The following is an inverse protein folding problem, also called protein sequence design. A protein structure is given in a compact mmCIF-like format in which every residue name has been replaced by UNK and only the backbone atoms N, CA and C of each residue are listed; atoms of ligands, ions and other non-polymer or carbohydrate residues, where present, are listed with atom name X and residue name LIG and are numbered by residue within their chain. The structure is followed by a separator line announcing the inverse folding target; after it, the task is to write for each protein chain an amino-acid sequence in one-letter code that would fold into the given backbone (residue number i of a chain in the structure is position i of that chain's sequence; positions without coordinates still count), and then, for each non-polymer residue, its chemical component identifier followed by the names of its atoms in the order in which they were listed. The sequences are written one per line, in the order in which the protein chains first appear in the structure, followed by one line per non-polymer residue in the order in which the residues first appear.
data_IF_878183378498
#
_entry.id   IF_878183378498
#
_cell.length_a   1.000
_cell.length_b   1.000
_cell.length_c   1.000
_cell.angle_alpha   90.00
_cell.angle_beta   90.00
_cell.angle_gamma   90.00
#
_symmetry.space_group_name_H-M   'P 1'
#
loop_
_entity.id
_entity.type
_entity.pdbx_description
1 polymer ?
#
# COMPACT_ATOMS: atom_id res chain seq x y z
N UNK A 1 35.46 -0.11 32.71
CA UNK A 1 34.24 0.76 32.64
C UNK A 1 33.39 0.82 31.66
N UNK A 2 33.66 0.80 30.24
CA UNK A 2 33.07 1.83 29.12
C UNK A 2 32.49 0.28 28.12
N UNK A 3 33.05 -0.78 28.24
CA UNK A 3 32.13 -1.79 27.75
C UNK A 3 31.12 -2.20 27.95
N UNK A 4 30.95 -2.24 29.39
CA UNK A 4 29.57 -3.09 30.14
C UNK A 4 28.52 -1.85 29.93
N UNK A 5 28.52 -0.37 29.68
CA UNK A 5 27.66 0.34 29.03
C UNK A 5 27.69 0.10 28.12
N UNK A 6 27.28 -0.55 27.04
CA UNK A 6 27.26 -1.01 25.54
C UNK A 6 26.67 -1.87 25.01
N UNK A 7 26.30 -2.65 26.37
CA UNK A 7 25.65 -4.29 25.65
C UNK A 7 24.01 -3.64 26.59
N UNK A 8 23.44 -2.85 27.31
CA UNK A 8 22.40 -2.38 27.60
C UNK A 8 21.12 -1.39 27.11
N UNK A 9 22.59 -1.15 26.07
CA UNK A 9 21.23 0.04 24.96
C UNK A 9 19.97 -0.66 24.42
N UNK A 10 18.83 -0.18 25.02
CA UNK A 10 17.51 -0.47 24.33
C UNK A 10 17.60 -0.70 22.89
N UNK A 11 17.59 -1.89 21.84
CA UNK A 11 17.28 -1.92 20.60
C UNK A 11 16.93 -0.27 19.83
N UNK A 12 16.01 0.17 20.90
CA UNK A 12 14.91 1.32 20.09
C UNK A 12 16.07 2.59 19.52
N UNK A 13 17.13 2.61 20.37
CA UNK A 13 17.96 3.61 20.65
C UNK A 13 19.29 3.59 19.25
N UNK A 14 19.05 2.64 18.76
CA UNK A 14 20.13 2.22 17.33
C UNK A 14 19.38 2.92 16.42
N UNK A 15 19.78 4.40 16.41
CA UNK A 15 19.64 4.79 15.10
C UNK A 15 20.88 5.00 14.04
N UNK A 16 20.72 3.71 13.68
CA UNK A 16 21.57 3.21 12.13
C UNK A 16 20.93 3.60 11.32
N UNK A 17 21.01 5.15 10.74
CA UNK A 17 20.39 5.50 9.54
C UNK A 17 20.25 4.97 8.00
N UNK A 18 20.41 3.83 8.17
CA UNK A 18 20.48 2.64 7.00
C UNK A 18 19.77 1.79 7.15
N UNK A 19 19.00 1.44 8.00
CA UNK A 19 17.45 0.57 8.09
C UNK A 19 16.78 0.78 7.16
N UNK A 20 17.26 -0.08 5.85
CA UNK A 20 16.53 -0.10 4.98
C UNK A 20 14.69 -0.36 5.11
N UNK A 21 14.16 0.68 5.05
CA UNK A 21 12.74 0.67 4.60
C UNK A 21 11.97 -0.65 3.97
N UNK A 22 12.12 -1.67 4.54
CA UNK A 22 11.74 -3.04 3.95
C UNK A 22 10.37 -2.64 4.12
N UNK A 23 9.54 -2.91 3.23
CA UNK A 23 8.16 -2.95 3.00
C UNK A 23 7.26 -4.18 4.33
N UNK A 24 6.42 -3.57 5.44
CA UNK A 24 5.88 -4.67 5.94
C UNK A 24 5.78 -6.06 5.34
N UNK A 25 5.85 -7.40 6.02
CA UNK A 25 5.65 -8.41 5.27
C UNK A 25 4.03 -8.73 4.74
N UNK A 26 3.12 -7.77 5.04
CA UNK A 26 1.55 -8.04 5.26
C UNK A 26 1.78 -7.30 3.96
N UNK A 27 2.21 -6.36 3.30
CA UNK A 27 2.31 -5.65 2.54
C UNK A 27 2.37 -6.37 0.91
N UNK A 28 4.04 -6.52 0.98
CA UNK A 28 4.79 -7.49 0.26
C UNK A 28 3.73 -8.75 -0.47
N UNK A 29 3.02 -9.43 0.98
CA UNK A 29 2.33 -10.51 0.75
C UNK A 29 0.89 -10.04 0.06
N UNK A 30 0.68 -8.77 -0.17
CA UNK A 30 -0.59 -8.40 -1.01
C UNK A 30 -0.64 -8.29 -2.09
N UNK A 31 0.65 -7.22 -2.40
CA UNK A 31 1.16 -6.67 -4.02
C UNK A 31 1.67 -8.34 -4.42
N UNK A 32 2.24 -9.22 -3.61
CA UNK A 32 2.70 -10.51 -4.45
C UNK A 32 1.35 -11.54 -5.10
N UNK A 33 0.21 -11.30 -4.40
CA UNK A 33 -1.29 -11.90 -4.50
C UNK A 33 -2.11 -11.20 -5.99
N UNK A 34 -1.93 -9.63 -5.79
CA UNK A 34 -1.92 -8.56 -6.78
C UNK A 34 -1.61 -8.63 -8.01
N UNK A 35 -0.18 -9.18 -8.10
CA UNK A 35 0.57 -9.60 -9.16
C UNK A 35 -0.18 -10.90 -9.74
N UNK A 36 -0.03 -12.00 -9.23
CA UNK A 36 -0.23 -13.62 -9.48
C UNK A 36 -2.12 -13.04 -10.13
N UNK A 37 -3.07 -12.09 -9.90
CA UNK A 37 -3.98 -11.70 -10.56
C UNK A 37 -3.80 -10.97 -11.70
N UNK A 38 -3.41 -9.81 -12.00
CA UNK A 38 -2.56 -9.19 -12.82
C UNK A 38 -1.92 -10.63 -13.60
N UNK A 39 -0.88 -11.23 -13.53
CA UNK A 39 -0.77 -12.42 -14.26
C UNK A 39 -1.90 -13.23 -15.12
N UNK A 40 -2.70 -13.63 -14.49
CA UNK A 40 -3.46 -14.33 -14.89
C UNK A 40 -4.92 -13.59 -15.70
N UNK A 41 -4.87 -12.56 -15.84
CA UNK A 41 -5.71 -11.61 -16.26
C UNK A 41 -5.29 -11.30 -17.82
N UNK A 42 -3.99 -10.98 -17.60
CA UNK A 42 -2.87 -10.88 -18.96
C UNK A 42 -2.56 -12.31 -19.87
N UNK A 43 -2.44 -13.13 -19.44
CA UNK A 43 -2.96 -14.55 -19.51
C UNK A 43 -4.03 -15.19 -20.74
N UNK A 44 -4.94 -14.44 -19.76
CA UNK A 44 -6.46 -14.76 -20.59
C UNK A 44 -6.89 -13.76 -21.64
N UNK A 45 -6.17 -12.52 -21.12
CA UNK A 45 -6.33 -11.16 -22.64
C UNK A 45 -5.27 -11.89 -23.63
N UNK A 46 -4.42 -12.62 -23.33
CA UNK A 46 -3.38 -12.92 -24.41
C UNK A 46 -3.42 -13.72 -25.27
N UNK A 47 -4.59 -15.11 -24.52
CA UNK A 47 -5.34 -16.35 -25.33
C UNK A 47 -6.49 -15.63 -26.23
N UNK A 48 -7.35 -14.74 -25.17
CA UNK A 48 -8.35 -14.34 -25.84
C UNK A 48 -8.31 -13.06 -27.17
N UNK A 49 -7.37 -12.35 -27.03
CA UNK A 49 -6.44 -11.45 -28.34
C UNK A 49 -6.31 -12.28 -29.32
N UNK A 50 -5.62 -13.22 -29.16
CA UNK A 50 -5.34 -13.76 -30.37
C UNK A 50 -6.92 -15.04 -30.73
N UNK A 51 -7.20 -15.41 -30.19
CA UNK A 51 -8.79 -15.77 -30.82
C UNK A 51 -9.05 -14.71 -31.53
N UNK A 52 -9.81 -13.75 -30.97
CA UNK A 52 -10.26 -12.49 -31.39
C UNK A 52 -9.57 -12.21 -32.93
N UNK A 53 -8.19 -12.31 -32.97
CA UNK A 53 -7.72 -11.84 -34.00
C UNK A 53 -7.66 -12.88 -35.24
N UNK A 54 -7.83 -13.66 -34.80
CA UNK A 54 -8.21 -15.34 -36.11
C UNK A 54 -9.49 -14.96 -36.27
N UNK A 55 -10.60 -14.51 -35.33
CA UNK A 55 -11.93 -15.09 -35.77
C UNK A 55 -12.50 -13.37 -36.83
N UNK A 56 -12.02 -12.44 -36.09
CA UNK A 56 -12.36 -11.17 -37.08
C UNK A 56 -11.54 -10.66 -38.01
N UNK A 57 -10.23 -10.97 -38.32
CA UNK A 57 -9.54 -10.34 -39.36
C UNK A 57 -8.86 -11.56 -39.65
N UNK A 58 -9.25 -12.35 -40.33
CA UNK A 58 -8.43 -13.49 -41.38
C UNK A 58 -7.76 -13.09 -42.07
N UNK A 59 -7.88 -11.72 -42.71
CA UNK A 59 -7.21 -11.19 -43.73
C UNK A 59 -5.49 -10.80 -43.31
N UNK A 60 -5.37 -10.88 -41.95
CA UNK A 60 -4.14 -10.77 -41.26
C UNK A 60 -3.45 -12.06 -40.75
N UNK A 61 -4.34 -12.95 -41.58
CA UNK A 61 -3.30 -14.08 -40.92
C UNK A 61 -1.67 -14.25 -41.06
N UNK A 62 -1.06 -13.69 -41.75
CA UNK A 62 0.23 -13.41 -41.89
C UNK A 62 0.63 -13.17 -40.68
N UNK A 63 -0.34 -12.15 -39.35
CA UNK A 63 0.02 -11.74 -38.24
C UNK A 63 0.45 -13.17 -37.61
N UNK A 64 -0.82 -14.21 -37.49
CA UNK A 64 -1.06 -15.13 -37.10
C UNK A 64 -0.11 -16.46 -37.42
N UNK A 65 0.35 -16.33 -38.44
CA UNK A 65 1.55 -17.05 -38.96
C UNK A 65 3.18 -16.59 -38.52
N UNK A 66 3.37 -15.61 -38.06
CA UNK A 66 4.42 -15.07 -37.75
C UNK A 66 5.19 -15.36 -36.48
N UNK A 67 6.48 -16.54 -36.76
CA UNK A 67 6.97 -17.13 -35.20
C UNK A 67 7.43 -16.60 -34.23
N UNK A 68 7.91 -15.53 -34.17
CA UNK A 68 8.33 -14.13 -33.56
C UNK A 68 7.52 -14.04 -32.64
N UNK A 69 6.42 -13.45 -33.05
CA UNK A 69 5.09 -13.12 -32.55
C UNK A 69 4.80 -13.91 -31.52
N UNK A 70 4.28 -15.11 -32.17
CA UNK A 70 3.54 -16.52 -31.70
C UNK A 70 4.55 -16.61 -30.48
N UNK A 71 5.93 -16.91 -30.37
CA UNK A 71 7.05 -17.34 -29.33
C UNK A 71 7.08 -16.33 -28.41
N UNK A 72 6.75 -15.06 -28.47
CA UNK A 72 6.54 -13.85 -27.14
C UNK A 72 5.31 -14.10 -26.96
N UNK A 73 3.79 -14.20 -27.41
CA UNK A 73 2.77 -14.73 -26.65
C UNK A 73 2.69 -15.75 -26.19
N UNK A 74 3.65 -16.99 -26.53
CA UNK A 74 3.77 -18.17 -25.33
C UNK A 74 4.71 -18.04 -24.39
N UNK A 75 5.84 -17.19 -24.51
CA UNK A 75 6.64 -16.51 -23.42
C UNK A 75 5.87 -15.84 -22.21
N UNK A 76 4.77 -14.86 -22.46
CA UNK A 76 4.06 -14.24 -21.82
C UNK A 76 3.44 -15.13 -21.10
N UNK A 77 2.40 -15.98 -21.44
CA UNK A 77 1.38 -17.08 -20.76
C UNK A 77 2.73 -17.92 -20.12
N UNK A 78 3.77 -18.72 -20.30
CA UNK A 78 4.18 -19.06 -19.86
C UNK A 78 4.90 -18.65 -18.41
N UNK A 79 5.31 -17.30 -18.51
CA UNK A 79 5.75 -16.45 -17.92
C UNK A 79 4.86 -15.81 -16.70
N UNK A 80 3.33 -16.03 -16.88
CA UNK A 80 2.77 -15.29 -16.17
C UNK A 80 2.41 -16.87 -15.06
N UNK A 81 1.97 -17.41 -16.00
CA UNK A 81 2.28 -19.37 -15.38
C UNK A 81 2.65 -19.77 -14.00
N UNK A 82 4.71 -19.55 -14.48
CA UNK A 82 5.58 -19.37 -14.05
C UNK A 82 5.57 -18.76 -12.43
N UNK A 83 5.10 -17.26 -12.73
CA UNK A 83 4.77 -16.52 -11.89
C UNK A 83 4.16 -16.88 -10.32
N UNK A 84 2.39 -17.46 -11.17
CA UNK A 84 1.71 -17.97 -10.38
C UNK A 84 1.92 -19.19 -9.90
N UNK A 85 2.58 -20.47 -10.57
CA UNK A 85 3.05 -21.46 -10.11
C UNK A 85 4.58 -21.13 -8.62
N UNK A 86 5.02 -20.21 -8.88
CA UNK A 86 5.95 -19.62 -7.54
C UNK A 86 5.73 -19.67 -6.67
N UNK A 87 4.71 -18.87 -6.63
CA UNK A 87 3.81 -17.93 -5.83
C UNK A 87 3.00 -19.83 -5.08
N UNK A 88 2.40 -19.96 -5.90
CA UNK A 88 1.47 -21.46 -4.77
C UNK A 88 1.94 -22.15 -4.34
N UNK A 89 3.09 -22.76 -5.01
CA UNK A 89 4.38 -23.35 -4.16
C UNK A 89 5.16 -22.92 -2.93
N UNK A 90 4.95 -21.24 -3.12
CA UNK A 90 5.60 -20.81 -1.87
C UNK A 90 7.09 -20.83 -2.22
N UNK A 91 8.30 -21.14 -3.16
CA UNK A 91 9.16 -21.22 -3.82
C UNK A 91 10.46 -20.57 -3.12
N UNK A 92 9.58 -19.01 -3.43
CA UNK A 92 10.62 -18.29 -3.51
C UNK A 92 10.17 -17.28 -2.72
N UNK A 93 10.75 -16.30 -2.09
CA UNK A 93 10.54 -15.25 -1.17
C UNK A 93 9.32 -14.25 -1.59
N UNK A 94 8.89 -13.96 -1.22
CA UNK A 94 7.50 -12.96 -1.25
C UNK A 94 8.18 -11.68 -2.33
N UNK A 95 9.22 -11.05 -1.76
CA UNK A 95 9.82 -10.03 -2.28
C UNK A 95 10.77 -10.41 -3.64
N UNK A 96 11.46 -11.50 -3.44
CA UNK A 96 11.57 -12.38 -4.81
C UNK A 96 11.03 -12.69 -5.97
N UNK A 97 10.01 -12.84 -5.90
CA UNK A 97 8.61 -13.36 -6.69
C UNK A 97 7.71 -11.45 -7.29
N UNK A 98 7.70 -10.53 -6.60
CA UNK A 98 7.80 -9.40 -6.65
C UNK A 98 9.08 -8.63 -7.70
N UNK A 99 9.96 -8.87 -7.17
CA UNK A 99 10.86 -8.68 -8.81
C UNK A 99 10.71 -9.14 -9.80
N UNK A 100 10.44 -10.44 -9.58
CA UNK A 100 10.64 -10.79 -10.75
C UNK A 100 9.34 -10.98 -11.72
N UNK A 101 8.33 -10.00 -11.20
CA UNK A 101 6.74 -9.54 -11.53
C UNK A 101 7.44 -8.23 -12.33
N UNK A 102 8.04 -7.40 -11.92
CA UNK A 102 9.08 -6.29 -12.60
C UNK A 102 9.67 -6.75 -13.81
N UNK A 103 10.45 -7.89 -13.87
CA UNK A 103 11.03 -8.26 -15.14
C UNK A 103 9.79 -8.43 -16.25
N UNK A 104 8.94 -9.58 -15.66
CA UNK A 104 7.93 -9.93 -16.28
C UNK A 104 6.89 -8.47 -16.95
N UNK A 105 6.63 -7.48 -16.42
CA UNK A 105 6.00 -6.13 -16.45
C UNK A 105 6.63 -5.65 -17.95
N UNK A 106 7.87 -5.92 -17.95
CA UNK A 106 9.11 -4.94 -19.27
C UNK A 106 8.72 -6.33 -20.07
N UNK A 107 8.65 -7.41 -20.17
CA UNK A 107 8.61 -8.56 -21.30
C UNK A 107 7.17 -8.06 -21.65
N UNK A 108 6.30 -8.22 -21.07
CA UNK A 108 4.68 -7.89 -21.61
C UNK A 108 4.89 -6.44 -21.88
N UNK A 109 5.75 -5.49 -21.75
CA UNK A 109 5.53 -4.10 -22.59
C UNK A 109 6.44 -4.21 -24.17
N UNK A 110 7.22 -5.27 -23.58
CA UNK A 110 8.10 -5.47 -24.86
C UNK A 110 7.03 -5.91 -26.13
N UNK A 111 6.45 -7.09 -25.83
CA UNK A 111 5.80 -7.92 -26.57
C UNK A 111 4.42 -7.57 -27.27
N UNK A 112 4.12 -6.42 -26.60
CA UNK A 112 2.77 -5.27 -26.80
C UNK A 112 3.23 -4.29 -27.83
N UNK A 113 4.93 -4.07 -27.49
CA UNK A 113 5.44 -2.68 -28.10
C UNK A 113 5.73 -3.38 -29.81
N UNK A 114 6.19 -4.55 -29.56
CA UNK A 114 6.17 -5.37 -30.87
C UNK A 114 5.37 -6.02 -31.93
N UNK A 115 4.34 -6.48 -31.49
CA UNK A 115 3.01 -6.45 -32.35
C UNK A 115 2.47 -5.00 -32.68
N UNK A 116 2.32 -4.52 -31.69
CA UNK A 116 2.22 -2.82 -32.24
C UNK A 116 2.87 -2.48 -33.48
N UNK A 117 4.00 -2.71 -33.73
CA UNK A 117 5.03 -2.24 -34.46
C UNK A 117 5.26 -3.19 -35.85
N UNK A 118 4.59 -4.06 -36.03
CA UNK A 118 4.79 -4.89 -37.12
C UNK A 118 3.99 -4.14 -38.35
N UNK A 119 2.44 -3.61 -38.21
CA UNK A 119 1.97 -3.46 -38.67
C UNK A 119 2.29 -2.14 -38.92
N UNK A 120 3.23 -1.89 -40.53
CA UNK A 120 3.00 0.20 -40.84
C UNK A 120 2.05 0.95 -40.70
N UNK A 121 2.19 1.49 -39.70
CA UNK A 121 0.98 2.91 -39.76
C UNK A 121 1.24 3.64 -41.14
N UNK A 122 -0.48 3.19 -41.52
CA UNK A 122 -0.97 3.96 -42.71
C UNK A 122 -1.30 5.26 -43.11
N UNK A 123 -0.47 5.65 -43.71
CA UNK A 123 -0.27 7.48 -43.60
C UNK A 123 -1.01 8.55 -43.34
N UNK A 124 -1.82 7.67 -43.65
CA UNK A 124 -4.15 8.32 -44.05
C UNK A 124 -4.73 8.05 -42.68
N UNK A 125 -4.23 7.36 -41.54
CA UNK A 125 -5.15 7.12 -40.43
C UNK A 125 -5.15 7.86 -39.41
N UNK A 126 -5.71 9.10 -39.17
CA UNK A 126 -5.74 9.79 -38.15
C UNK A 126 -5.35 8.70 -36.85
N UNK A 127 -4.23 9.21 -35.99
CA UNK A 127 -3.85 8.60 -34.74
C UNK A 127 -5.05 8.79 -33.29
N UNK A 128 -5.70 8.14 -33.71
CA UNK A 128 -7.02 8.04 -32.53
C UNK A 128 -6.63 6.66 -31.79
N UNK A 129 -5.87 6.57 -30.42
CA UNK A 129 -5.97 5.28 -29.93
C UNK A 129 -5.03 5.88 -28.70
N UNK A 130 -5.20 5.29 -27.60
CA UNK A 130 -4.15 5.15 -26.43
C UNK A 130 -3.24 3.96 -26.94
N UNK A 131 -2.06 3.66 -26.69
CA UNK A 131 -1.03 2.66 -26.73
C UNK A 131 -1.21 1.92 -25.88
N UNK A 132 -1.56 1.01 -25.95
CA UNK A 132 -1.50 -0.68 -25.15
C UNK A 132 -0.38 -0.84 -24.45
N UNK A 133 0.63 -0.30 -24.95
CA UNK A 133 1.69 -0.15 -23.56
C UNK A 133 1.22 1.19 -22.56
N UNK A 134 0.91 2.04 -22.73
CA UNK A 134 0.48 3.27 -22.00
C UNK A 134 -0.65 2.81 -21.11
N UNK A 135 -1.70 1.98 -21.72
CA UNK A 135 -2.91 1.13 -20.47
C UNK A 135 -1.88 0.33 -19.69
N UNK A 136 -0.64 -0.30 -20.37
CA UNK A 136 -0.04 -1.87 -19.89
C UNK A 136 0.37 -0.62 -18.13
N UNK A 137 1.47 0.18 -18.67
CA UNK A 137 2.34 1.10 -17.52
C UNK A 137 1.12 1.17 -17.05
N UNK A 138 -0.04 2.35 -16.96
CA UNK A 138 -1.33 2.30 -16.20
C UNK A 138 -1.46 1.49 -15.58
N UNK A 139 -1.91 0.42 -15.67
CA UNK A 139 -2.90 -0.76 -15.13
C UNK A 139 -1.62 -1.28 -14.07
N UNK A 140 -0.42 -1.69 -14.29
CA UNK A 140 0.23 -2.34 -13.74
C UNK A 140 0.71 -1.38 -12.39
N UNK A 141 1.03 0.21 -12.36
CA UNK A 141 1.41 0.78 -11.86
C UNK A 141 0.27 0.99 -10.92
N UNK A 142 -1.17 0.58 -11.19
CA UNK A 142 -2.14 1.22 -10.07
C UNK A 142 -2.49 0.18 -9.27
N UNK A 143 -2.05 -1.22 -9.82
CA UNK A 143 -2.51 -2.46 -8.83
C UNK A 143 -1.39 -3.23 -8.33
N UNK A 144 -0.14 -2.38 -8.55
CA UNK A 144 1.15 -3.28 -8.01
C UNK A 144 1.64 -2.28 -6.92
N UNK A 145 1.34 -2.07 -5.70
CA UNK A 145 2.22 -1.11 -4.68
C UNK A 145 3.68 -1.56 -4.47
N UNK A 146 4.60 -0.50 -4.91
CA UNK A 146 6.06 -0.44 -5.29
C UNK A 146 6.66 0.79 -4.69
N UNK A 147 7.87 0.30 -3.94
CA UNK A 147 8.85 1.95 -4.02
C UNK A 147 8.55 2.52 -4.79
N UNK A 148 8.23 3.99 -5.13
CA UNK A 148 8.15 5.22 -5.93
C UNK A 148 9.14 5.16 -7.11
N UNK A 149 10.07 5.12 -6.77
CA UNK A 149 11.89 5.31 -7.43
C UNK A 149 11.67 3.49 -8.45
N UNK A 150 11.73 3.33 -7.50
CA UNK A 150 11.53 1.59 -8.57
C UNK A 150 10.38 1.30 -9.82
N UNK A 151 9.24 1.96 -9.47
CA UNK A 151 8.04 2.34 -9.93
C UNK A 151 8.34 3.05 -11.45
N UNK A 152 8.93 4.07 -10.60
CA UNK A 152 9.54 4.92 -11.85
C UNK A 152 10.27 4.48 -13.38
N UNK A 153 11.76 4.03 -12.61
CA UNK A 153 12.30 3.16 -13.55
C UNK A 153 11.48 1.89 -14.35
N UNK A 154 10.91 1.31 -13.56
CA UNK A 154 10.23 -0.28 -14.14
C UNK A 154 9.46 0.61 -15.39
N UNK A 155 8.49 1.82 -15.23
CA UNK A 155 7.71 2.07 -16.27
C UNK A 155 8.91 3.08 -17.06
N UNK A 156 9.58 3.77 -16.76
CA UNK A 156 10.54 4.04 -17.90
C UNK A 156 11.31 2.93 -18.93
N UNK A 157 11.63 2.23 -18.45
CA UNK A 157 12.18 0.64 -19.22
C UNK A 157 10.88 0.19 -19.72
N UNK A 158 9.56 0.00 -19.78
CA UNK A 158 8.82 0.07 -20.61
C UNK A 158 8.11 0.73 -21.56
N UNK A 159 8.21 1.59 -21.14
CA UNK A 159 7.86 3.10 -21.95
C UNK A 159 9.19 2.76 -23.19
N UNK A 160 10.52 2.92 -22.95
CA UNK A 160 11.49 2.42 -23.87
C UNK A 160 11.15 1.55 -25.12
N UNK A 161 10.20 0.45 -24.65
CA UNK A 161 10.24 -0.72 -25.67
C UNK A 161 9.63 -0.13 -26.73
N UNK A 162 8.62 0.33 -26.77
CA UNK A 162 8.01 1.02 -28.09
C UNK A 162 9.05 1.71 -28.56
N UNK A 163 10.07 2.43 -29.00
CA UNK A 163 11.06 2.91 -29.62
C UNK A 163 11.42 1.25 -30.20
N UNK A 164 12.03 0.75 -29.74
CA UNK A 164 13.06 -0.10 -29.52
C UNK A 164 12.80 -1.09 -30.21
N UNK A 165 11.33 -1.64 -30.13
CA UNK A 165 10.81 -2.61 -31.04
C UNK A 165 10.23 -1.72 -32.83
N UNK A 166 10.15 -0.59 -32.38
CA UNK A 166 10.02 0.11 -33.39
C UNK A 166 11.05 -0.01 -34.66
N UNK A 167 12.45 0.33 -33.99
CA UNK A 167 13.82 0.54 -34.53
C UNK A 167 13.71 -1.25 -34.96
N UNK A 168 13.59 -1.58 -34.19
CA UNK A 168 14.02 -3.04 -34.85
C UNK A 168 13.20 -3.58 -35.76
N UNK A 169 11.58 -3.89 -36.17
CA UNK A 169 10.90 -4.17 -36.79
C UNK A 169 11.23 -3.05 -38.33
N UNK A 170 11.71 -1.83 -38.46
CA UNK A 170 12.08 -1.11 -39.17
C UNK A 170 13.32 -1.53 -39.65
N UNK A 171 13.98 -2.17 -38.92
CA UNK A 171 15.35 -3.23 -39.50
C UNK A 171 15.29 -4.78 -40.30
N UNK A 172 13.74 -5.07 -40.00
CA UNK A 172 13.70 -6.44 -40.32
C UNK A 172 12.78 -6.37 -41.75
N UNK A 173 11.51 -5.50 -41.44
CA UNK A 173 10.56 -5.60 -42.22
C UNK A 173 11.13 -4.24 -43.38
N UNK A 174 11.79 -3.75 -43.29
CA UNK A 174 12.25 -2.58 -44.28
C UNK A 174 11.41 -1.40 -44.70
N UNK A 175 10.61 -1.25 -43.67
CA UNK A 175 9.03 -0.14 -44.35
C UNK A 175 9.96 1.32 -44.09
N UNK A 176 9.18 1.93 -44.79
CA UNK A 176 9.46 3.44 -44.60
C UNK A 176 9.41 4.18 -42.98
N UNK A 177 10.35 5.16 -42.95
CA UNK A 177 10.09 5.93 -41.42
C UNK A 177 9.15 6.40 -41.04
N UNK A 178 8.62 6.66 -39.89
CA UNK A 178 7.45 7.06 -39.58
C UNK A 178 8.27 8.99 -39.81
N UNK A 179 7.60 9.68 -39.84
CA UNK A 179 7.64 11.41 -39.67
C UNK A 179 8.03 11.87 -38.50
N UNK A 180 9.01 12.05 -38.22
CA UNK A 180 9.40 12.77 -36.73
C UNK A 180 8.45 13.28 -35.71
N UNK A 181 7.40 13.87 -36.30
CA UNK A 181 6.36 14.14 -35.66
C UNK A 181 5.43 13.14 -35.18
N UNK A 182 5.34 12.47 -35.35
CA UNK A 182 4.17 11.00 -35.55
C UNK A 182 5.41 9.86 -34.60
N UNK A 183 6.31 9.85 -34.52
CA UNK A 183 7.16 9.25 -33.73
C UNK A 183 7.40 9.56 -32.22
N UNK A 184 7.53 11.04 -32.18
CA UNK A 184 7.55 11.62 -31.07
C UNK A 184 5.76 11.20 -30.47
N UNK A 185 5.10 11.93 -31.10
CA UNK A 185 3.75 11.45 -30.74
C UNK A 185 3.68 10.36 -29.67
N UNK A 186 4.15 9.29 -30.62
CA UNK A 186 3.71 7.68 -29.64
C UNK A 186 4.87 7.32 -28.87
N UNK A 187 6.23 8.43 -29.04
CA UNK A 187 7.08 8.00 -27.32
C UNK A 187 6.06 8.87 -26.67
N UNK A 188 5.74 9.79 -26.62
CA UNK A 188 5.31 10.94 -25.45
C UNK A 188 4.17 10.57 -24.50
N UNK A 189 3.10 9.64 -24.74
CA UNK A 189 1.90 9.04 -24.27
C UNK A 189 2.61 8.17 -23.29
N UNK A 190 3.27 7.23 -23.42
CA UNK A 190 4.14 5.99 -22.44
C UNK A 190 4.80 6.82 -21.42
N UNK A 191 6.02 7.74 -22.01
CA UNK A 191 6.71 8.14 -20.91
C UNK A 191 5.67 9.26 -20.15
N UNK A 192 4.96 10.07 -20.33
CA UNK A 192 3.89 11.10 -20.00
C UNK A 192 2.89 10.14 -18.26
N UNK A 193 2.48 9.10 -19.23
CA UNK A 193 1.95 7.79 -17.91
C UNK A 193 3.20 7.53 -17.06
N UNK A 194 4.38 7.40 -17.16
CA UNK A 194 5.15 6.71 -15.99
C UNK A 194 5.32 7.71 -15.36
N UNK A 195 5.42 9.17 -15.85
CA UNK A 195 5.61 10.17 -14.69
C UNK A 195 4.19 10.20 -14.02
N UNK A 196 2.92 10.20 -14.71
CA UNK A 196 1.94 9.66 -13.71
C UNK A 196 1.54 8.68 -12.36
N UNK A 197 2.00 7.37 -13.26
CA UNK A 197 1.94 6.16 -12.08
C UNK A 197 3.15 6.71 -11.31
N UNK A 198 4.36 7.43 -11.76
CA UNK A 198 5.24 7.75 -10.26
C UNK A 198 4.40 9.14 -9.14
N UNK A 199 3.66 9.86 -9.79
CA UNK A 199 3.22 10.53 -8.79
C UNK A 199 1.99 9.60 -8.02
N UNK A 200 1.22 8.91 -8.86
CA UNK A 200 0.57 8.04 -7.90
C UNK A 200 0.52 6.88 -6.99
N UNK A 201 1.99 6.42 -7.23
CA UNK A 201 2.62 5.32 -6.82
C UNK A 201 2.83 5.78 -5.70
N UNK A 202 3.70 7.20 -5.58
CA UNK A 202 4.09 7.79 -4.03
C UNK A 202 3.18 8.47 -3.45
N UNK A 203 1.80 8.61 -3.73
CA UNK A 203 0.97 8.93 -3.17
C UNK A 203 0.51 7.75 -2.30
N UNK A 204 -0.17 6.67 -3.07
CA UNK A 204 -0.63 5.56 -2.72
C UNK A 204 0.57 4.74 -1.69
N UNK A 205 1.61 4.49 -1.74
CA UNK A 205 2.54 4.47 -0.63
C UNK A 205 2.76 4.86 0.57
N UNK A 206 2.68 6.39 0.11
CA UNK A 206 2.75 7.37 1.83
C UNK A 206 1.51 6.78 2.41
N UNK A 207 0.29 6.95 2.10
CA UNK A 207 -0.79 6.64 2.72
C UNK A 207 -1.01 5.18 2.99
N UNK A 208 -0.26 4.35 2.47
CA UNK A 208 0.24 2.79 3.23
C UNK A 208 0.78 3.05 4.53
N UNK A 209 2.55 3.69 4.53
CA UNK A 209 3.17 3.99 5.67
C UNK A 209 2.27 4.48 6.98
N UNK A 210 1.55 5.40 6.28
CA UNK A 210 0.53 6.15 7.67
C UNK A 210 -0.17 5.29 8.48
N UNK A 211 -0.54 4.64 7.55
CA UNK A 211 -1.48 3.49 7.79
C UNK A 211 -0.85 2.43 8.58
N UNK A 212 0.06 2.21 8.27
CA UNK A 212 0.80 1.17 9.22
C UNK A 212 1.49 1.63 10.57
N UNK A 213 2.05 2.98 10.43
CA UNK A 213 2.64 3.82 11.50
C UNK A 213 1.64 4.35 12.94
N UNK A 214 0.25 3.98 12.43
CA UNK A 214 -0.79 4.39 12.94
C UNK A 214 -0.68 2.44 14.05
N UNK A 215 -0.90 1.63 13.25
CA UNK A 215 -1.02 0.15 13.69
C UNK A 215 -0.05 -0.22 14.63
N UNK A 216 1.61 0.28 14.69
CA UNK A 216 2.53 -0.08 15.45
C UNK A 216 3.10 1.41 16.65
N UNK A 217 2.30 1.03 17.68
CA UNK A 217 2.08 1.78 18.80
C UNK A 217 3.16 1.19 20.13
N UNK A 218 4.13 1.58 19.96
CA UNK A 218 5.51 1.10 20.88
C UNK A 218 5.34 -0.30 20.84
N UNK A 219 5.48 -0.74 21.98
CA UNK A 219 5.08 -2.58 22.04
C UNK A 219 3.23 -2.94 21.65
N UNK A 220 2.37 -2.22 20.77
CA UNK A 220 1.15 -2.93 20.80
C UNK A 220 1.16 -2.62 19.13
N UNK A 221 0.49 -3.73 18.76
CA UNK A 221 -0.31 -4.08 17.89
C UNK A 221 -2.42 -3.68 17.97
N UNK A 222 -2.50 -2.94 16.91
CA UNK A 222 -4.08 -2.53 16.95
C UNK A 222 -4.50 -3.62 16.25
N UNK A 223 -5.86 -4.09 17.03
CA UNK A 223 -6.31 -5.44 16.53
C UNK A 223 -7.62 -5.19 15.64
N UNK A 224 -8.28 -4.37 16.26
CA UNK A 224 -9.48 -4.00 15.50
C UNK A 224 -10.35 -2.51 16.09
N UNK A 225 -10.96 -1.97 15.32
CA UNK A 225 -11.62 -0.68 15.70
C UNK A 225 -12.83 -1.22 17.17
N UNK A 226 -13.12 -0.29 18.25
CA UNK A 226 -13.94 -0.48 19.14
C UNK A 226 -15.24 0.89 18.76
N UNK A 227 -14.59 2.19 19.04
CA UNK A 227 -15.45 3.38 18.55
C UNK A 227 -14.59 4.58 18.45
N UNK A 228 -15.70 5.50 18.04
CA UNK A 228 -14.68 7.08 17.73
C UNK A 228 -15.35 7.93 18.92
N UNK A 229 -14.74 8.77 19.63
CA UNK A 229 -15.31 9.73 20.27
C UNK A 229 -14.76 11.28 20.31
N UNK A 230 -15.60 12.18 20.80
CA UNK A 230 -15.28 13.60 20.83
C UNK A 230 -13.38 14.27 21.11
N UNK A 231 -12.83 13.02 21.37
CA UNK A 231 -11.11 13.42 21.89
C UNK A 231 -10.55 12.72 20.92
N UNK A 232 -11.36 11.57 19.78
CA UNK A 232 -10.24 10.39 19.43
C UNK A 232 -10.92 9.10 19.01
N UNK A 233 -9.83 7.63 18.34
CA UNK A 233 -10.66 6.93 18.38
C UNK A 233 -10.09 6.13 19.38
N UNK A 234 -10.73 4.86 19.43
CA UNK A 234 -10.89 3.68 20.27
C UNK A 234 -10.39 2.62 19.61
N UNK A 235 -9.31 1.77 20.20
CA UNK A 235 -9.25 0.77 19.56
C UNK A 235 -8.80 -0.20 20.12
N UNK A 236 -8.97 -1.96 20.13
CA UNK A 236 -8.44 -2.76 20.98
C UNK A 236 -7.39 -3.42 20.11
N UNK A 237 -5.95 -3.30 21.06
CA UNK A 237 -4.45 -3.83 20.98
C UNK A 237 -4.44 -4.71 21.54
N UNK A 238 -3.08 -5.24 21.34
CA UNK A 238 -2.43 -6.38 22.07
C UNK A 238 -1.42 -6.18 22.25
N UNK A 239 -0.11 -6.71 23.44
CA UNK A 239 0.95 -6.12 23.56
C UNK A 239 1.59 -7.35 22.41
N UNK A 240 2.65 -7.04 22.39
CA UNK A 240 3.90 -7.75 21.64
C UNK A 240 4.09 -9.05 22.24
N UNK A 241 4.83 -8.91 23.26
CA UNK A 241 5.53 -9.85 24.24
C UNK A 241 4.73 -11.06 24.85
N UNK A 242 3.62 -9.54 25.78
CA UNK A 242 3.12 -10.21 27.10
C UNK A 242 1.99 -10.90 26.46
N UNK A 243 1.27 -10.57 25.21
CA UNK A 243 0.00 -11.35 24.89
C UNK A 243 -1.36 -10.98 25.34
N UNK A 244 -1.03 -10.14 25.81
CA UNK A 244 -2.09 -9.14 26.91
C UNK A 244 -3.10 -8.15 25.72
N UNK A 245 -4.10 -8.10 26.19
CA UNK A 245 -5.60 -7.07 25.59
C UNK A 245 -5.06 -6.06 26.24
N UNK A 246 -5.51 -4.83 25.21
CA UNK A 246 -5.53 -3.57 25.60
C UNK A 246 -6.28 -2.91 25.24
N UNK A 247 -6.79 -1.51 25.59
CA UNK A 247 -7.86 -0.76 24.72
C UNK A 247 -6.43 0.71 24.31
N UNK A 248 -6.10 1.40 23.09
CA UNK A 248 -5.71 2.29 22.87
C UNK A 248 -6.24 3.63 22.18
N UNK A 249 -6.60 4.52 22.87
CA UNK A 249 -7.14 5.67 22.81
C UNK A 249 -6.06 6.66 22.08
N UNK A 250 -6.56 6.78 20.72
CA UNK A 250 -5.79 7.50 19.56
C UNK A 250 -5.94 8.89 20.03
N UNK A 251 -5.17 10.19 20.21
CA UNK A 251 -5.95 11.21 20.19
C UNK A 251 -5.85 12.11 19.35
N UNK A 252 -6.67 13.03 18.38
CA UNK A 252 -6.60 13.55 17.22
C UNK A 252 -5.90 14.70 17.43
N UNK A 253 -4.89 15.17 16.63
CA UNK A 253 -3.98 16.17 16.70
C UNK A 253 -4.60 17.78 16.24
N UNK A 254 -5.87 17.48 15.37
CA UNK A 254 -6.55 18.85 14.66
C UNK A 254 -7.37 19.21 16.32
N UNK A 255 -7.29 18.56 17.30
CA UNK A 255 -7.76 19.18 18.95
C UNK A 255 -6.43 19.76 19.64
N UNK A 256 -5.14 19.59 19.19
CA UNK A 256 -4.33 19.72 20.11
C UNK A 256 -3.68 21.11 19.30
N UNK A 257 -4.48 21.43 18.05
CA UNK A 257 -3.41 22.95 17.01
C UNK A 257 -4.56 24.01 17.35
N UNK A 258 -5.28 23.99 18.30
CA UNK A 258 -5.91 25.36 18.65
C UNK A 258 -5.54 26.96 18.58
N UNK A 259 -4.25 26.83 18.44
CA UNK A 259 -3.33 28.43 18.57
C UNK A 259 -2.41 28.41 17.23
N UNK A 260 -2.55 29.20 16.11
CA UNK A 260 -0.90 29.48 15.45
C UNK A 260 -0.16 29.60 16.95
N UNK A 261 1.17 29.34 16.71
CA UNK A 261 2.40 29.53 17.50
C UNK A 261 2.37 28.97 19.08
N UNK A 262 1.63 27.68 19.58
CA UNK A 262 2.11 27.20 20.53
C UNK A 262 3.20 26.12 19.97
N UNK A 263 4.25 26.11 20.90
CA UNK A 263 5.35 25.12 21.07
C UNK A 263 5.02 23.84 21.09
N UNK A 264 5.08 23.38 20.25
CA UNK A 264 4.74 21.73 20.05
C UNK A 264 5.22 21.03 21.91
N UNK A 265 6.02 21.35 22.39
CA UNK A 265 7.06 21.46 24.04
C UNK A 265 5.77 21.56 25.07
N UNK A 266 5.19 22.97 24.73
CA UNK A 266 4.25 22.67 25.70
C UNK A 266 2.73 22.07 25.75
N UNK A 267 2.52 21.45 24.90
CA UNK A 267 1.21 20.63 24.55
C UNK A 267 2.09 19.31 24.69
N UNK A 268 3.40 18.70 24.26
CA UNK A 268 3.76 17.40 25.11
C UNK A 268 3.49 17.44 26.07
N UNK A 269 4.32 18.63 26.99
CA UNK A 269 4.53 18.49 28.83
C UNK A 269 3.08 18.73 29.52
N UNK A 270 2.13 18.90 28.93
CA UNK A 270 0.64 19.34 29.61
C UNK A 270 -0.01 17.76 29.37
N UNK A 271 0.92 17.18 28.05
CA UNK A 271 -0.57 15.93 28.14
C UNK A 271 0.42 15.06 29.25
N UNK A 272 1.65 14.89 28.84
CA UNK A 272 2.75 14.56 29.88
C UNK A 272 1.95 14.45 31.23
N UNK A 273 1.88 15.30 31.75
CA UNK A 273 1.23 15.80 33.29
C UNK A 273 -0.38 15.34 33.14
N UNK A 274 -1.13 15.43 32.55
CA UNK A 274 -2.20 15.00 32.22
C UNK A 274 -2.10 13.32 32.39
N UNK A 275 -1.41 12.42 31.19
CA UNK A 275 -1.34 11.31 31.56
C UNK A 275 -0.70 10.91 33.28
N UNK A 276 0.38 11.23 33.58
CA UNK A 276 0.46 11.24 35.00
C UNK A 276 -0.39 11.44 36.18
N UNK A 277 -0.88 11.85 36.36
CA UNK A 277 -1.80 12.27 37.18
C UNK A 277 -3.02 11.15 36.33
N UNK A 278 -3.65 10.91 35.14
CA UNK A 278 -4.54 9.78 35.48
C UNK A 278 -3.81 8.28 35.77
N UNK A 279 -2.45 8.16 35.47
CA UNK A 279 -1.57 6.71 36.12
C UNK A 279 -1.58 6.89 37.61
N UNK A 280 -1.69 7.53 38.09
CA UNK A 280 -1.49 8.15 39.84
C UNK A 280 -2.93 7.35 40.38
N UNK A 281 -4.47 7.22 39.64
CA UNK A 281 -5.39 6.88 40.22
C UNK A 281 -5.75 5.06 40.46
N UNK A 282 -5.76 5.06 41.29
CA UNK A 282 -6.05 3.76 42.19
C UNK A 282 -7.30 3.50 42.41
N UNK A 283 -8.21 4.13 42.07
CA UNK A 283 -9.68 3.54 42.08
C UNK A 283 -10.23 3.00 41.44
N UNK A 284 -11.16 1.95 41.82
CA UNK A 284 -11.25 0.33 41.12
C UNK A 284 -12.41 0.70 40.22
N UNK A 285 -12.68 2.16 40.15
CA UNK A 285 -13.76 2.36 38.95
C UNK A 285 -13.10 3.11 38.05
N UNK A 286 -11.91 3.42 38.03
CA UNK A 286 -11.25 4.57 37.16
C UNK A 286 -10.74 3.79 36.22
N UNK A 287 -10.68 3.75 34.54
CA UNK A 287 -9.99 3.23 33.70
C UNK A 287 -8.25 2.68 34.07
N UNK A 288 -7.73 1.59 34.42
CA UNK A 288 -6.20 1.65 34.62
C UNK A 288 -5.31 1.97 33.11
N UNK A 289 -4.65 2.96 33.54
CA UNK A 289 -3.96 3.64 32.48
C UNK A 289 -2.35 2.28 32.04
N UNK A 290 -2.01 1.78 31.45
CA UNK A 290 -0.62 1.02 31.47
C UNK A 290 0.16 1.45 30.61
N UNK A 291 -0.27 2.65 29.99
CA UNK A 291 1.29 3.07 29.00
C UNK A 291 0.35 4.54 28.67
N UNK A 292 1.56 5.47 27.92
CA UNK A 292 1.39 6.27 27.57
C UNK A 292 2.43 6.91 26.41
N UNK A 293 2.10 7.48 24.88
CA UNK A 293 3.01 7.95 24.16
C UNK A 293 2.79 8.74 23.36
N UNK A 294 3.87 9.21 22.31
CA UNK A 294 3.56 9.89 21.03
C UNK A 294 4.01 8.66 19.92
N UNK A 295 2.59 8.73 19.06
CA UNK A 295 3.49 7.99 17.32
C UNK A 295 4.00 8.48 16.82
N UNK A 296 4.23 7.89 15.87
CA UNK A 296 5.36 8.49 14.65
C UNK A 296 5.18 9.23 14.02
N UNK A 297 3.60 9.49 13.80
CA UNK A 297 2.99 10.52 12.96
C UNK A 297 2.81 11.88 14.01
N UNK A 298 3.02 12.06 15.27
CA UNK A 298 2.77 12.86 16.33
C UNK A 298 1.76 13.04 17.10
N UNK A 299 0.80 12.28 16.75
CA UNK A 299 0.02 11.34 17.68
C UNK A 299 -0.24 11.24 18.92
N UNK A 300 -0.54 11.65 19.95
CA UNK A 300 -0.29 10.98 20.89
C UNK A 300 -1.99 10.00 20.95
N UNK A 301 -1.24 8.75 22.22
CA UNK A 301 -2.35 7.82 22.64
C UNK A 301 -2.07 7.40 24.06
N UNK A 302 -3.19 6.98 24.61
CA UNK A 302 -2.96 6.14 25.97
C UNK A 302 -3.17 4.25 25.56
N UNK A 303 -2.56 3.81 26.72
CA UNK A 303 -2.80 2.58 26.33
C UNK A 303 -4.04 1.84 27.96
N UNK A 304 -4.48 1.46 27.63
CA UNK A 304 -5.40 1.34 29.11
C UNK A 304 -6.04 -0.27 28.80
N UNK A 305 -6.47 -0.61 30.40
CA UNK A 305 -7.24 -1.76 30.42
C UNK A 305 -8.74 -1.80 29.13
N UNK A 306 -9.02 -3.44 28.73
CA UNK A 306 -9.60 -3.37 27.76
C UNK A 306 -11.11 -3.72 28.54
N UNK A 307 -11.91 -3.24 28.71
CA UNK A 307 -13.08 -3.15 29.23
C UNK A 307 -14.40 -3.98 28.87
N UNK A 308 -14.45 -5.48 29.13
CA UNK A 308 -15.56 -6.06 28.63
C UNK A 308 -17.23 -5.94 29.39
N UNK A 309 -17.75 -5.13 28.78
CA UNK A 309 -18.82 -4.27 28.85
C UNK A 309 -19.30 -3.64 28.03
N UNK A 310 -20.98 -3.04 28.34
CA UNK A 310 -21.09 -2.03 27.41
C UNK A 310 -21.35 -0.51 28.42
N UNK A 311 -21.14 0.27 27.48
CA UNK A 311 -21.62 1.92 27.48
C UNK A 311 -22.92 2.00 28.46
N UNK A 312 -22.81 3.16 29.24
CA UNK A 312 -24.43 3.49 30.00
C UNK A 312 -25.13 3.91 28.62
N UNK A 313 -24.88 4.64 28.06
CA UNK A 313 -25.15 4.94 26.90
C UNK A 313 -25.91 3.87 25.97
N UNK A 314 -25.35 2.88 25.85
CA UNK A 314 -25.83 1.09 25.05
C UNK A 314 -26.59 0.63 25.90
N UNK A 315 -26.64 0.61 27.18
CA UNK A 315 -27.53 0.45 28.34
C UNK A 315 -28.88 0.68 28.56
N UNK A 316 -29.20 2.56 28.39
CA UNK A 316 -30.24 3.45 27.83
C UNK A 316 -30.74 2.58 26.93
N UNK A 317 -30.00 2.01 25.45
CA UNK A 317 -30.89 2.32 24.38
C UNK A 317 -31.02 1.23 24.13
N UNK A 318 -30.56 -0.14 24.98
CA UNK A 318 -31.11 -1.49 24.46
C UNK A 318 -31.71 -1.63 25.81
N UNK A 319 -32.03 -1.15 26.81
CA UNK A 319 -32.67 -1.56 28.27
C UNK A 319 -33.62 -0.63 28.42
N UNK A 320 -33.88 0.79 28.09
CA UNK A 320 -34.44 1.51 28.41
C UNK A 320 -34.01 2.62 29.91
N UNK A 321 -34.68 3.48 30.44
CA UNK A 321 -34.71 4.04 31.45
C UNK A 321 -34.51 3.22 32.68
N UNK A 322 -33.53 3.51 33.44
CA UNK A 322 -32.73 2.59 34.08
C UNK A 322 -33.29 2.95 35.94
N UNK A 323 -33.76 1.98 36.84
CA UNK A 323 -34.46 2.42 38.03
C UNK A 323 -33.20 3.25 38.75
N UNK A 324 -34.02 3.90 39.42
CA UNK A 324 -33.42 4.80 40.69
C UNK A 324 -32.44 4.37 41.49
N UNK A 325 -32.39 3.37 42.05
CA UNK A 325 -31.20 2.27 42.68
C UNK A 325 -30.06 2.04 41.95
N UNK A 326 -30.32 1.64 40.72
CA UNK A 326 -29.21 1.39 39.67
C UNK A 326 -28.25 2.76 39.79
N UNK A 327 -28.88 3.70 39.29
CA UNK A 327 -28.40 5.03 38.87
C UNK A 327 -27.94 5.83 40.29
N UNK A 328 -28.00 5.56 41.85
CA UNK A 328 -27.44 6.08 42.55
C UNK A 328 -26.57 5.27 42.89
N UNK A 329 -26.09 3.85 41.92
CA UNK A 329 -25.24 2.89 42.83
C UNK A 329 -24.18 3.32 41.67
N UNK A 330 -24.49 3.43 40.22
CA UNK A 330 -23.50 3.80 39.19
C UNK A 330 -22.36 5.50 39.73
N UNK A 331 -24.01 6.81 40.41
CA UNK A 331 -23.08 7.90 40.83
C UNK A 331 -22.43 7.43 41.67
N UNK A 332 -22.67 6.83 42.98
CA UNK A 332 -21.84 6.77 44.33
C UNK A 332 -20.03 6.00 43.80
N UNK A 333 -20.27 5.37 42.73
CA UNK A 333 -19.13 4.32 42.26
C UNK A 333 -18.25 5.79 41.10
N UNK A 334 -18.92 6.94 40.44
CA UNK A 334 -18.28 8.21 39.99
C UNK A 334 -17.90 8.83 40.99
N UNK A 335 -18.57 9.03 42.45
CA UNK A 335 -18.46 10.37 43.32
C UNK A 335 -16.82 9.44 43.68
N UNK A 336 -17.26 8.25 44.14
CA UNK A 336 -15.79 7.99 44.61
C UNK A 336 -14.49 7.99 43.57
N UNK A 337 -14.50 7.52 42.11
CA UNK A 337 -13.37 7.91 41.53
C UNK A 337 -12.98 9.30 41.43
N UNK A 338 -14.04 10.58 41.75
CA UNK A 338 -13.97 11.64 41.64
C UNK A 338 -12.90 12.03 42.70
N UNK A 339 -13.40 11.80 44.03
CA UNK A 339 -12.93 11.93 45.34
C UNK A 339 -11.17 11.71 45.37
N UNK A 340 -10.42 11.19 44.45
CA UNK A 340 -9.05 10.87 44.69
C UNK A 340 -8.29 11.59 43.62
#
# INVERSE_FOLDING_TARGET
MDRILRENTPWALRTDGSARQTLAPQIVERAVRRLCMVCAICAVLAVLSRFLQGVLQPEKGRLLENPAMNTMWIAVVLGAAGIALLQHYRLLSPVTILSIGLGFEVIVAFAISYGATMVPPRSERPIFGISAVTLWITVVGLLIPNKPWIRLVTALISATTWPLAYVLNLHLSGFEPLPLSRFLFWIYMPYMMAVVTYVISRRIYRMEIDVQQVRELGSYNLVSFIGTGGMGEVWRARHRLLARDAAIKLIRNDLMITQPGYRSDVTRTRFKREAQAIASLQCPHTVYLFDFGIAQNGSFYYVMELLDGISLQMLVDKFGPQPASRVIHFLRQVCESLEE
#
